data_IF_072500103930
#
_entry.id   IF_072500103930
#
_cell.length_a   1.000
_cell.length_b   1.000
_cell.length_c   1.000
_cell.angle_alpha   90.00
_cell.angle_beta   90.00
_cell.angle_gamma   90.00
#
_symmetry.space_group_name_H-M   'P 1'
#
loop_
_entity.id
_entity.type
_entity.pdbx_description
1 polymer ?
#
# COMPACT_ATOMS: atom_id res chain seq x y z
N UNK A 1 14.59 -6.12 12.93
CA UNK A 1 14.23 -5.74 14.07
C UNK A 1 13.57 -4.13 14.02
N UNK A 2 13.90 -3.65 12.90
CA UNK A 2 13.34 -1.99 12.83
C UNK A 2 11.58 -2.09 12.14
N UNK A 3 11.57 -2.45 11.60
CA UNK A 3 9.74 -2.77 10.79
C UNK A 3 8.74 -3.19 11.90
N UNK A 4 9.38 -4.07 12.82
CA UNK A 4 8.15 -4.23 14.20
C UNK A 4 8.04 -2.64 14.87
N UNK A 5 8.88 -2.00 15.36
CA UNK A 5 9.17 -0.59 15.97
C UNK A 5 8.35 0.09 15.21
N UNK A 6 8.64 0.42 14.01
CA UNK A 6 7.63 1.47 12.91
C UNK A 6 5.98 1.36 13.02
N UNK A 7 6.45 -0.06 13.16
CA UNK A 7 4.81 -0.74 12.90
C UNK A 7 3.97 -0.25 14.40
N UNK A 8 4.09 -0.13 15.51
CA UNK A 8 3.55 0.27 16.65
C UNK A 8 3.51 1.73 16.91
N UNK A 9 4.23 2.54 16.31
CA UNK A 9 4.56 4.36 16.63
C UNK A 9 3.74 5.68 15.74
N UNK A 10 3.43 4.21 14.33
CA UNK A 10 2.50 5.22 13.24
C UNK A 10 3.19 6.38 12.98
N UNK A 11 4.91 6.32 13.13
CA UNK A 11 5.74 7.02 12.72
C UNK A 11 5.54 7.03 11.46
N UNK A 12 5.18 8.47 10.38
CA UNK A 12 5.54 8.57 8.76
C UNK A 12 6.74 8.50 8.73
N UNK A 13 7.64 9.14 8.99
CA UNK A 13 9.07 9.23 9.00
C UNK A 13 9.81 7.71 8.44
N UNK A 14 9.32 6.71 9.80
CA UNK A 14 10.07 5.91 9.64
C UNK A 14 9.43 4.86 8.34
N UNK A 15 8.10 5.07 8.14
CA UNK A 15 7.56 4.47 6.67
C UNK A 15 8.01 4.95 5.77
N UNK A 16 8.10 6.27 5.77
CA UNK A 16 8.66 6.81 4.26
C UNK A 16 10.49 6.17 4.09
N UNK A 17 11.33 5.95 4.98
CA UNK A 17 12.10 5.96 5.22
C UNK A 17 12.33 3.96 4.48
N UNK A 18 11.74 3.26 5.05
CA UNK A 18 11.44 1.84 5.08
C UNK A 18 10.70 1.68 3.41
N UNK A 19 10.12 2.28 3.06
CA UNK A 19 9.31 2.33 1.84
C UNK A 19 10.41 2.71 0.28
N UNK A 20 11.38 3.75 1.14
CA UNK A 20 12.67 4.54 -0.34
C UNK A 20 13.48 3.44 -0.20
N UNK A 21 13.86 2.73 0.81
CA UNK A 21 14.62 1.47 1.22
C UNK A 21 14.13 0.09 0.53
N UNK A 22 13.35 -0.05 0.64
CA UNK A 22 12.64 -1.30 -0.22
C UNK A 22 12.65 -0.65 -1.98
N UNK A 23 12.00 0.44 -2.25
CA UNK A 23 12.28 0.59 -3.94
C UNK A 23 13.78 0.77 -4.14
N UNK A 24 14.91 1.15 -3.10
CA UNK A 24 15.92 0.99 -3.73
C UNK A 24 16.93 -0.66 -3.81
N UNK A 25 16.15 -1.22 -3.05
CA UNK A 25 16.07 -2.82 -3.13
C UNK A 25 16.36 -3.76 -4.73
N UNK A 26 14.31 -3.01 -4.70
CA UNK A 26 14.17 -2.96 -6.54
C UNK A 26 14.43 -2.89 -7.47
N UNK A 27 15.72 -1.29 -7.38
CA UNK A 27 16.31 -0.83 -8.35
C UNK A 27 17.68 -1.49 -8.37
N UNK A 28 18.52 -2.10 -7.41
CA UNK A 28 19.48 -2.69 -7.55
C UNK A 28 19.65 -4.15 -7.65
N UNK A 29 18.04 -4.33 -7.95
CA UNK A 29 17.92 -6.03 -8.53
C UNK A 29 17.45 -5.84 -10.06
N UNK A 30 16.90 -4.76 -10.17
CA UNK A 30 16.64 -4.24 -11.61
C UNK A 30 18.23 -4.04 -12.28
N UNK A 31 18.91 -3.49 -11.80
CA UNK A 31 20.36 -3.11 -12.52
C UNK A 31 21.21 -4.30 -12.44
N UNK A 32 20.69 -4.94 -11.11
CA UNK A 32 22.02 -6.27 -11.48
C UNK A 32 21.57 -7.31 -12.32
N UNK A 33 20.13 -7.20 -13.00
CA UNK A 33 19.42 -8.34 -13.33
C UNK A 33 19.72 -7.83 -15.25
N UNK A 34 20.38 -6.41 -15.61
CA UNK A 34 20.21 -5.99 -17.07
C UNK A 34 21.46 -5.95 -17.04
N UNK A 35 22.79 -6.42 -15.77
CA UNK A 35 24.08 -7.04 -15.96
C UNK A 35 24.37 -8.10 -15.94
N UNK A 36 23.39 -8.90 -15.93
CA UNK A 36 23.14 -10.50 -15.76
C UNK A 36 24.10 -11.11 -17.13
N UNK A 37 24.84 -11.86 -16.70
CA UNK A 37 25.14 -13.26 -17.66
C UNK A 37 24.16 -14.00 -17.94
N UNK A 38 23.90 -14.82 -18.97
CA UNK A 38 22.69 -15.95 -19.85
C UNK A 38 22.53 -16.75 -18.38
N UNK A 39 23.78 -17.43 -17.71
CA UNK A 39 23.94 -18.28 -17.05
C UNK A 39 23.58 -17.75 -15.65
N UNK A 40 23.72 -16.85 -15.44
CA UNK A 40 22.80 -16.15 -14.00
C UNK A 40 21.87 -15.40 -13.98
N UNK A 41 21.23 -15.15 -15.37
CA UNK A 41 20.17 -14.94 -15.67
C UNK A 41 18.77 -15.50 -14.49
N UNK A 42 18.13 -16.15 -14.47
CA UNK A 42 17.64 -17.07 -14.40
C UNK A 42 17.19 -16.61 -12.35
N UNK A 43 18.48 -16.60 -11.77
CA UNK A 43 18.86 -16.33 -10.34
C UNK A 43 18.44 -14.78 -10.39
N UNK A 44 18.78 -13.85 -10.97
CA UNK A 44 18.62 -12.24 -11.16
C UNK A 44 16.99 -12.21 -10.89
N UNK A 45 16.46 -13.24 -11.79
CA UNK A 45 14.65 -12.90 -12.08
C UNK A 45 14.01 -13.55 -10.67
N UNK A 46 15.02 -14.51 -9.98
CA UNK A 46 13.98 -14.98 -8.66
C UNK A 46 14.33 -13.58 -7.66
N UNK A 47 15.44 -13.53 -7.86
CA UNK A 47 16.00 -11.76 -6.39
C UNK A 47 15.02 -10.43 -7.04
N UNK A 48 15.01 -10.58 -7.84
CA UNK A 48 13.88 -9.26 -8.57
C UNK A 48 12.16 -9.70 -8.30
N UNK A 49 12.37 -11.33 -8.48
CA UNK A 49 10.70 -10.97 -7.83
C UNK A 49 10.64 -11.22 -6.43
N UNK A 50 11.55 -11.31 -5.69
CA UNK A 50 11.93 -11.39 -4.15
C UNK A 50 11.75 -10.06 -3.81
N UNK A 51 12.70 -8.86 -4.84
CA UNK A 51 12.43 -7.73 -4.28
C UNK A 51 11.36 -6.80 -4.74
N UNK A 52 10.35 -7.26 -5.29
CA UNK A 52 9.15 -6.72 -5.73
C UNK A 52 8.22 -6.87 -4.36
N UNK A 53 8.23 -8.00 -4.53
CA UNK A 53 7.06 -9.20 -3.19
C UNK A 53 7.32 -8.31 -1.68
N UNK A 54 8.55 -8.11 -1.75
CA UNK A 54 9.47 -7.24 -0.17
C UNK A 54 8.31 -5.98 -0.32
N UNK A 55 8.71 -5.14 -1.71
CA UNK A 55 8.59 -3.86 -1.53
C UNK A 55 6.64 -3.63 -1.53
N UNK A 56 5.80 -4.70 -2.32
CA UNK A 56 4.55 -4.97 -1.80
C UNK A 56 4.27 -4.83 -0.38
N UNK A 57 5.22 -6.09 0.08
CA UNK A 57 4.69 -6.29 1.82
C UNK A 57 4.83 -5.01 2.38
N UNK A 58 5.62 -4.42 2.01
CA UNK A 58 6.04 -2.75 3.30
C UNK A 58 4.46 -2.16 2.66
N UNK A 59 4.12 -1.76 1.75
CA UNK A 59 3.09 -0.66 0.86
C UNK A 59 1.84 -1.25 2.27
N UNK A 60 1.84 -2.89 1.98
CA UNK A 60 0.49 -3.30 2.21
C UNK A 60 0.71 -3.01 3.97
N UNK A 61 1.92 -3.21 4.52
CA UNK A 61 1.77 -2.75 6.65
C UNK A 61 2.20 -1.04 6.63
N UNK A 62 2.23 -0.56 5.51
CA UNK A 62 2.47 0.97 5.52
C UNK A 62 1.23 1.44 6.12
N UNK A 63 0.38 0.95 5.11
CA UNK A 63 -1.02 1.71 4.11
C UNK A 63 -2.14 1.32 5.70
N UNK A 64 -1.66 -0.10 6.02
CA UNK A 64 -2.63 -0.77 7.67
C UNK A 64 -1.91 0.25 8.92
N UNK A 65 -1.30 0.83 8.69
CA UNK A 65 -0.58 1.26 10.18
C UNK A 65 -1.01 3.01 9.77
N UNK A 66 -0.77 3.43 9.06
CA UNK A 66 -1.20 5.02 8.09
C UNK A 66 -2.59 4.93 8.27
N UNK A 67 -3.85 4.10 8.59
CA UNK A 67 -5.10 3.92 8.69
C UNK A 67 -5.53 3.91 7.15
N UNK A 68 -4.42 4.01 6.15
CA UNK A 68 -5.18 3.85 4.44
C UNK A 68 -5.74 2.64 4.30
N UNK A 69 -6.54 1.36 5.19
CA UNK A 69 -6.72 0.06 4.50
C UNK A 69 -7.74 0.37 3.88
N UNK A 70 -8.73 0.06 2.83
CA UNK A 70 -9.97 0.00 2.29
C UNK A 70 -10.61 -1.20 2.63
N UNK A 71 -10.44 -2.14 3.54
CA UNK A 71 -10.75 -3.10 4.24
C UNK A 71 -11.69 -1.70 5.08
N UNK A 72 -11.22 -0.70 6.08
CA UNK A 72 -11.26 -0.39 7.09
C UNK A 72 -12.56 0.60 6.74
N UNK A 73 -11.94 1.19 5.38
CA UNK A 73 -12.93 2.07 4.19
C UNK A 73 -14.07 1.69 4.33
N UNK A 74 -14.45 0.44 3.86
CA UNK A 74 -15.94 -0.08 3.41
C UNK A 74 -16.61 -0.39 4.90
N UNK A 75 -16.42 0.05 6.25
CA UNK A 75 -16.82 -0.23 7.50
C UNK A 75 -17.58 1.11 7.79
N UNK A 76 -17.49 2.24 7.27
CA UNK A 76 -17.90 3.37 7.28
C UNK A 76 -19.43 3.49 6.49
N UNK A 77 -20.51 3.68 7.60
CA UNK A 77 -22.14 3.43 7.13
C UNK A 77 -21.96 4.26 5.88
N UNK A 78 -22.45 3.87 4.65
CA UNK A 78 -22.54 4.72 3.71
C UNK A 78 -22.98 6.57 4.21
N UNK A 79 -23.08 7.31 3.63
CA UNK A 79 -23.95 8.82 4.28
C UNK A 79 -25.65 8.46 3.75
N UNK A 80 -25.99 9.13 5.10
CA UNK A 80 -27.79 9.11 4.38
C UNK A 80 -27.82 9.49 3.24
N UNK A 81 -28.21 8.69 2.68
CA UNK A 81 -29.09 9.23 1.12
C UNK A 81 -30.83 9.64 1.57
N UNK A 82 -29.81 11.10 1.24
CA UNK A 82 -31.11 11.84 1.58
C UNK A 82 -32.01 12.05 0.51
N UNK A 83 -33.30 10.98 0.71
CA UNK A 83 -34.42 10.95 -0.37
C UNK A 83 -35.08 12.18 -0.89
N UNK A 84 -34.93 12.57 -1.78
CA UNK A 84 -35.29 13.97 -2.76
C UNK A 84 -36.50 13.88 -2.43
N UNK A 85 -37.24 13.28 -1.38
CA UNK A 85 -38.86 13.34 -1.40
C UNK A 85 -39.64 13.49 0.25
N UNK A 86 -39.25 14.82 0.56
CA UNK A 86 -40.02 15.42 1.89
C UNK A 86 -39.87 16.83 2.09
N UNK A 87 -40.72 17.25 0.91
CA UNK A 87 -41.66 18.20 1.35
C UNK A 87 -42.18 18.75 0.12
N UNK A 88 -43.67 17.85 -0.29
CA UNK A 88 -44.46 19.10 -0.75
C UNK A 88 -45.61 18.75 -0.24
N UNK A 89 -46.36 20.10 0.24
CA UNK A 89 -47.66 20.01 1.14
C UNK A 89 -49.09 19.52 0.23
N UNK A 90 -49.67 18.87 1.01
CA UNK A 90 -51.08 18.37 0.09
C UNK A 90 -51.59 19.75 -0.66
N UNK A 91 -51.92 19.54 -1.44
CA UNK A 91 -52.80 20.67 -2.16
C UNK A 91 -54.06 20.48 -1.77
N UNK A 92 -54.30 21.66 -1.38
CA UNK A 92 -55.87 21.65 -0.57
C UNK A 92 -56.45 22.05 -2.10
N UNK A 93 -57.55 21.76 -1.97
CA UNK A 93 -59.18 21.73 -3.27
C UNK A 93 -59.38 22.70 -4.14
#
# INVERSE_FOLDING_TARGET
MAVRKIRESGDREGWQAAIQAAVREVREMEDAFNQAERETCDYQIYRLRAAEEHLALVLRQARRALGADPAVARLAPPPPRALPYASEPPADD
#
